data_IF_248248359805
#
_entry.id   IF_248248359805
#
_cell.length_a   1.000
_cell.length_b   1.000
_cell.length_c   1.000
_cell.angle_alpha   90.00
_cell.angle_beta   90.00
_cell.angle_gamma   90.00
#
_symmetry.space_group_name_H-M   'P 1'
#
loop_
_entity.id
_entity.type
_entity.pdbx_description
1 polymer ?
#
# COMPACT_ATOMS: atom_id res chain seq x y z
N UNK A 1 4.99 -9.77 -12.25
CA UNK A 1 4.13 -8.71 -12.56
C UNK A 1 4.36 -7.69 -12.87
N UNK A 2 4.18 -6.54 -13.17
CA UNK A 2 4.54 -5.00 -13.10
C UNK A 2 3.25 -4.15 -12.90
N UNK A 3 3.38 -3.32 -11.83
CA UNK A 3 2.24 -1.92 -11.96
C UNK A 3 2.81 -1.04 -12.11
N UNK A 4 2.00 -0.02 -12.87
CA UNK A 4 3.06 1.11 -12.87
C UNK A 4 1.59 2.22 -12.60
N UNK A 5 2.10 3.15 -12.25
CA UNK A 5 0.89 4.57 -12.23
C UNK A 5 1.30 5.56 -12.93
N UNK A 6 0.17 5.83 -14.38
CA UNK A 6 -0.11 7.06 -14.71
C UNK A 6 -0.43 8.48 -14.69
N UNK A 7 0.06 9.35 -14.89
CA UNK A 7 -0.84 10.53 -14.55
C UNK A 7 -1.12 11.18 -15.60
N UNK A 8 -2.64 10.93 -15.78
CA UNK A 8 -3.88 11.46 -16.12
C UNK A 8 -3.60 13.00 -16.94
N UNK A 9 -3.02 13.93 -16.07
CA UNK A 9 -2.60 15.35 -16.13
C UNK A 9 -1.48 15.21 -17.38
N UNK A 10 -0.67 15.00 -16.86
CA UNK A 10 0.77 14.86 -17.75
C UNK A 10 0.88 13.54 -18.72
N UNK A 11 0.04 12.80 -19.43
CA UNK A 11 -0.71 11.34 -20.11
C UNK A 11 0.96 10.79 -20.17
N UNK A 12 1.38 10.56 -18.96
CA UNK A 12 3.22 9.50 -18.86
C UNK A 12 3.19 8.80 -17.68
N UNK A 13 3.73 7.68 -17.47
CA UNK A 13 3.67 6.58 -16.10
C UNK A 13 4.97 7.80 -15.19
N UNK A 14 4.51 7.80 -14.44
CA UNK A 14 4.68 8.48 -12.93
C UNK A 14 5.68 7.81 -11.91
N UNK A 15 5.47 5.96 -12.30
CA UNK A 15 6.09 4.98 -11.16
C UNK A 15 5.89 3.58 -11.88
N UNK A 16 7.27 2.76 -11.37
CA UNK A 16 6.67 1.23 -11.81
C UNK A 16 7.15 0.55 -11.18
N UNK A 17 6.65 -0.74 -10.78
CA UNK A 17 7.14 -1.78 -9.58
C UNK A 17 7.27 -3.07 -10.70
N UNK A 18 7.75 -3.90 -10.73
CA UNK A 18 8.05 -5.10 -10.08
C UNK A 18 8.08 -5.85 -9.20
N UNK A 19 7.06 -6.74 -9.35
CA UNK A 19 6.77 -7.74 -8.12
C UNK A 19 6.67 -9.14 -8.84
N UNK A 20 7.08 -10.46 -7.77
CA UNK A 20 6.92 -11.56 -8.45
C UNK A 20 5.89 -12.87 -8.86
N UNK A 21 4.78 -12.36 -7.60
CA UNK A 21 3.34 -12.77 -7.50
C UNK A 21 2.60 -11.60 -8.59
N UNK A 22 1.62 -12.89 -8.54
CA UNK A 22 0.64 -11.64 -9.27
C UNK A 22 0.03 -10.73 -8.55
N UNK A 23 -0.77 -9.78 -9.10
CA UNK A 23 -1.55 -8.64 -8.17
C UNK A 23 -3.06 -8.71 -7.70
N UNK A 24 -3.54 -8.92 -7.61
CA UNK A 24 -5.03 -9.29 -7.34
C UNK A 24 -6.03 -7.94 -6.77
N UNK A 25 -5.36 -6.80 -6.04
CA UNK A 25 -5.83 -5.74 -5.49
C UNK A 25 -5.07 -4.77 -5.38
N UNK A 26 -5.17 -3.66 -5.65
CA UNK A 26 -4.67 -2.19 -5.35
C UNK A 26 -4.91 -1.22 -4.64
N UNK A 27 -4.56 -0.30 -4.84
CA UNK A 27 -5.53 1.15 -4.61
C UNK A 27 -4.43 2.24 -3.99
N UNK A 28 -4.48 3.92 -4.82
CA UNK A 28 -3.87 4.99 -4.21
C UNK A 28 -4.18 5.26 -2.92
N UNK A 29 -3.12 6.04 -2.27
CA UNK A 29 -3.56 7.04 -0.70
C UNK A 29 -4.49 7.61 -1.47
N UNK A 30 -4.98 8.68 -0.44
CA UNK A 30 -5.86 9.77 -1.15
C UNK A 30 -5.10 11.11 -1.33
N UNK A 31 -3.99 10.97 -1.00
CA UNK A 31 -2.77 12.11 -1.38
C UNK A 31 -1.96 11.50 -2.81
N UNK A 32 -2.33 10.44 -3.26
CA UNK A 32 -1.39 10.12 -4.51
C UNK A 32 -0.26 9.58 -4.66
N UNK A 33 0.22 9.52 -3.33
CA UNK A 33 1.66 9.74 -3.01
C UNK A 33 2.24 8.43 -2.38
N UNK A 34 1.13 7.57 -2.22
CA UNK A 34 1.38 6.04 -2.04
C UNK A 34 0.86 5.17 -2.48
N UNK A 35 1.32 3.81 -3.10
CA UNK A 35 0.63 3.22 -3.28
C UNK A 35 0.16 1.36 -2.69
N UNK A 36 -1.09 1.13 -2.11
CA UNK A 36 -1.05 0.30 -1.34
C UNK A 36 -1.18 -0.89 -2.14
N UNK A 37 -0.86 -2.75 -1.98
CA UNK A 37 -1.67 -3.43 -3.24
C UNK A 37 -1.26 -4.65 -2.44
N UNK A 38 -1.73 -5.74 -2.64
CA UNK A 38 -2.12 -7.00 -2.37
C UNK A 38 -1.31 -8.21 -3.59
N UNK A 39 -1.03 -9.19 -3.50
CA UNK A 39 -0.60 -9.99 -4.24
C UNK A 39 -1.38 -11.08 -3.92
N UNK A 40 -1.60 -12.58 -4.65
CA UNK A 40 -2.16 -13.54 -4.96
C UNK A 40 -1.87 -14.57 -3.21
N UNK A 41 -1.12 -14.57 -3.06
CA UNK A 41 -0.48 -14.81 -1.62
C UNK A 41 -0.77 -14.30 -0.23
N UNK A 42 -1.66 -13.56 -0.60
CA UNK A 42 -2.29 -12.25 0.62
C UNK A 42 -1.35 -11.00 1.48
N UNK A 43 -0.08 -11.24 0.91
CA UNK A 43 0.96 -9.95 1.12
C UNK A 43 0.21 -8.76 0.82
N UNK A 44 0.72 -8.16 1.62
CA UNK A 44 0.24 -6.70 1.67
C UNK A 44 1.50 -5.95 1.46
N UNK A 45 1.63 -4.90 0.73
CA UNK A 45 2.52 -3.80 0.69
C UNK A 45 2.34 -2.51 0.35
N UNK A 46 3.48 -1.61 1.14
CA UNK A 46 2.93 -0.19 0.90
C UNK A 46 4.26 0.61 0.23
N UNK A 47 4.03 1.03 -1.07
CA UNK A 47 5.43 1.79 -1.64
C UNK A 47 5.16 3.39 -1.91
N UNK A 48 6.24 4.04 -1.57
CA UNK A 48 6.02 5.41 -1.73
C UNK A 48 6.50 5.79 -3.37
N UNK A 49 5.68 6.50 -3.64
CA UNK A 49 5.53 6.71 -5.24
C UNK A 49 6.69 8.15 -5.65
N UNK A 50 6.94 8.51 -4.97
CA UNK A 50 7.77 9.79 -4.92
C UNK A 50 8.94 9.38 -4.48
N UNK A 51 9.43 8.60 -3.62
CA UNK A 51 11.08 8.35 -3.49
C UNK A 51 11.34 6.56 -3.95
N UNK A 52 10.29 6.36 -4.81
CA UNK A 52 10.80 4.84 -5.61
C UNK A 52 11.23 3.67 -4.56
N UNK A 53 10.55 3.66 -3.30
CA UNK A 53 11.00 2.85 -2.41
C UNK A 53 9.53 1.99 -2.34
N UNK A 54 9.47 0.81 -2.50
CA UNK A 54 8.65 -0.17 -1.75
C UNK A 54 9.12 -0.39 -0.81
N UNK A 55 8.20 -0.45 0.15
CA UNK A 55 8.50 -1.29 1.96
C UNK A 55 7.20 -2.53 1.98
N UNK A 56 7.61 -3.56 2.02
CA UNK A 56 6.96 -4.38 2.37
C UNK A 56 6.21 -4.06 3.79
N UNK A 57 4.80 -4.23 3.82
CA UNK A 57 4.40 -4.00 5.26
C UNK A 57 3.69 -5.89 5.08
N UNK A 58 4.46 -6.47 5.46
CA UNK A 58 4.16 -7.95 5.61
C UNK A 58 2.87 -8.02 6.55
N UNK A 59 1.99 -9.00 5.89
CA UNK A 59 0.77 -9.18 6.37
C UNK A 59 -0.11 -10.09 6.43
N UNK A 60 0.24 -10.97 7.04
CA UNK A 60 -0.73 -12.61 7.00
C UNK A 60 -0.44 -13.16 5.55
N UNK A 61 -1.66 -14.14 5.64
CA UNK A 61 -1.85 -15.17 4.18
C UNK A 61 -3.17 -15.09 3.75
N UNK A 62 -3.96 -14.23 4.42
CA UNK A 62 -5.39 -14.16 3.82
C UNK A 62 -6.14 -12.98 3.98
N UNK A 63 -5.30 -11.88 4.82
CA UNK A 63 -5.88 -10.07 4.20
C UNK A 63 -6.95 -9.85 3.40
N UNK A 64 -7.80 -10.14 4.10
CA UNK A 64 -9.74 -9.98 3.60
C UNK A 64 -10.03 -9.09 3.38
N UNK A 65 -9.34 -7.93 4.62
CA UNK A 65 -9.47 -6.68 4.15
C UNK A 65 -8.27 -5.70 4.40
N UNK A 66 -7.91 -4.85 3.59
CA UNK A 66 -7.11 -3.96 3.53
C UNK A 66 -7.58 -2.34 2.96
N UNK A 67 -7.24 -1.13 3.60
CA UNK A 67 -7.42 -0.06 2.98
C UNK A 67 -6.97 1.25 3.49
N UNK A 68 -6.80 2.06 2.79
CA UNK A 68 -6.87 3.56 3.46
C UNK A 68 -7.33 3.90 4.50
N UNK A 69 -6.76 4.16 5.86
CA UNK A 69 -7.72 5.72 6.69
C UNK A 69 -7.95 6.75 5.37
N UNK A 70 -9.15 7.56 5.82
CA UNK A 70 -9.64 8.66 5.11
C UNK A 70 -8.51 9.74 4.62
N UNK A 71 -7.54 10.35 6.03
CA UNK A 71 -6.74 10.78 5.89
C UNK A 71 -5.14 10.02 5.61
N UNK A 72 -5.26 9.09 4.88
CA UNK A 72 -3.66 8.51 4.23
C UNK A 72 -2.76 8.16 4.33
N UNK A 73 -2.56 8.53 5.83
CA UNK A 73 -1.14 8.06 6.76
C UNK A 73 -1.21 6.70 7.55
N UNK A 74 -2.39 5.91 7.70
CA UNK A 74 -2.67 5.09 8.43
C UNK A 74 -3.51 4.30 7.55
N UNK A 75 -3.12 2.66 7.41
CA UNK A 75 -3.68 1.81 7.09
C UNK A 75 -4.28 0.36 7.50
N UNK A 76 -5.63 0.38 7.65
CA UNK A 76 -6.23 -0.54 8.38
C UNK A 76 -6.09 -1.92 7.39
N UNK A 77 -5.52 -3.18 8.37
CA UNK A 77 -5.31 -4.83 7.95
C UNK A 77 -6.77 -5.21 8.66
N UNK A 78 -6.99 -6.21 8.10
CA UNK A 78 -7.90 -7.77 8.68
C UNK A 78 -7.59 -8.48 7.97
N UNK A 79 -6.78 -9.97 9.32
CA UNK A 79 -6.53 -11.23 7.99
C UNK A 79 -7.87 -11.85 7.75
N UNK A 80 -8.47 -12.02 8.71
CA UNK A 80 -10.19 -13.07 8.44
C UNK A 80 -11.06 -12.19 9.43
N UNK A 81 -12.37 -12.18 8.67
CA UNK A 81 -13.89 -11.94 9.32
C UNK A 81 -13.57 -12.43 11.19
N UNK A 82 -14.15 -11.89 11.48
CA UNK A 82 -14.40 -11.49 13.41
C UNK A 82 -12.92 -12.11 14.18
N UNK A 83 -11.75 -11.53 13.45
CA UNK A 83 -10.06 -11.62 13.68
C UNK A 83 -9.82 -10.12 13.96
N UNK A 84 -8.95 -9.48 15.01
CA UNK A 84 -8.62 -8.16 15.27
C UNK A 84 -8.32 -7.12 14.01
N UNK A 85 -8.29 -6.06 13.97
CA UNK A 85 -8.21 -4.79 13.18
C UNK A 85 -7.13 -4.34 13.14
N UNK A 86 -5.66 -4.79 12.90
CA UNK A 86 -4.58 -3.86 13.02
C UNK A 86 -4.57 -3.02 12.30
N UNK A 87 -4.11 -1.72 12.80
CA UNK A 87 -3.48 -0.45 12.55
C UNK A 87 -2.23 -0.17 12.34
N UNK A 88 -1.64 -0.13 10.74
CA UNK A 88 -0.35 0.68 10.59
C UNK A 88 -0.38 2.43 10.52
N UNK A 89 0.58 3.08 11.05
CA UNK A 89 0.36 4.14 10.61
C UNK A 89 2.27 4.59 10.75
N UNK A 90 2.62 5.49 10.02
CA UNK A 90 3.97 5.94 10.21
C UNK A 90 3.77 7.21 11.75
N UNK A 91 4.21 7.61 12.36
CA UNK A 91 4.35 8.35 13.51
C UNK A 91 5.45 9.23 12.72
N UNK A 92 4.99 10.57 11.94
CA UNK A 92 5.54 11.89 11.89
C UNK A 92 6.90 11.19 12.70
N UNK A 93 8.41 11.13 12.44
CA UNK A 93 9.31 11.53 13.69
C UNK A 93 9.03 12.54 14.68
N UNK A 94 8.97 11.67 15.51
CA UNK A 94 9.15 12.85 16.72
C UNK A 94 10.86 13.01 16.70
N UNK A 95 11.13 14.56 16.12
CA UNK A 95 12.42 14.89 16.48
C UNK A 95 12.20 14.73 17.88
N UNK A 96 13.09 14.03 18.64
CA UNK A 96 13.11 14.56 19.87
C UNK A 96 14.41 15.45 20.23
N UNK A 97 13.93 16.73 20.59
CA UNK A 97 14.70 17.81 20.64
C UNK A 97 15.90 17.47 21.74
#
# INVERSE_FOLDING_TARGET
MHIAVTSTRQHRMIFSLKHTCPIDWLELSPSGRRLLFRDAFGHVSVCDIQRDTARGLYAGNTAQYVQWAPNGDVVLYQDAPGTDVLVWYSPVSLSLS
#
